data_IF_207180164968
#
_entry.id   IF_207180164968
#
_cell.length_a   1.000
_cell.length_b   1.000
_cell.length_c   1.000
_cell.angle_alpha   90.00
_cell.angle_beta   90.00
_cell.angle_gamma   90.00
#
_symmetry.space_group_name_H-M   'P 1'
#
loop_
_entity.id
_entity.type
_entity.pdbx_description
1 polymer ?
#
# COMPACT_ATOMS: atom_id res chain seq x y z
N UNK A 1 16.18 3.80 30.71
CA UNK A 1 17.13 3.55 31.21
C UNK A 1 16.60 5.52 31.90
N UNK A 2 17.53 6.10 32.48
CA UNK A 2 17.63 7.11 33.40
C UNK A 2 18.28 8.27 32.36
N UNK A 3 17.82 9.42 32.43
CA UNK A 3 18.26 10.59 31.54
C UNK A 3 18.05 11.49 32.18
N UNK A 4 18.55 12.74 31.79
CA UNK A 4 18.92 13.89 33.31
C UNK A 4 17.27 15.14 33.13
N UNK A 5 16.34 14.28 32.11
CA UNK A 5 15.20 14.82 32.18
C UNK A 5 13.94 13.44 32.86
N UNK A 6 14.35 12.60 33.60
CA UNK A 6 13.60 11.62 33.94
C UNK A 6 13.48 9.82 33.51
N UNK A 7 13.18 9.31 33.77
CA UNK A 7 13.24 7.57 32.91
C UNK A 7 13.00 7.67 31.11
N UNK A 8 13.82 7.22 30.51
CA UNK A 8 13.91 7.09 29.44
C UNK A 8 13.09 5.46 29.02
N UNK A 9 12.05 5.43 28.68
CA UNK A 9 11.25 4.39 27.96
C UNK A 9 11.65 4.08 26.69
N UNK A 10 11.77 3.40 25.60
CA UNK A 10 11.95 3.03 24.70
C UNK A 10 11.74 1.59 24.18
N UNK A 11 10.89 1.14 23.31
CA UNK A 11 9.80 -0.62 22.73
C UNK A 11 10.23 -0.16 21.39
N UNK A 12 10.45 -1.61 20.95
CA UNK A 12 10.90 -1.91 19.42
C UNK A 12 9.35 -2.54 19.35
N UNK A 13 8.67 -2.24 18.04
CA UNK A 13 7.46 -3.24 17.67
C UNK A 13 7.85 -3.57 16.49
N UNK A 14 7.05 -5.01 15.55
CA UNK A 14 7.36 -5.33 14.08
C UNK A 14 5.66 -5.50 13.58
N UNK A 15 5.68 -4.46 12.80
CA UNK A 15 4.18 -4.60 12.02
C UNK A 15 4.98 -5.66 10.68
N UNK A 16 3.30 -6.26 10.14
CA UNK A 16 3.64 -6.71 9.18
C UNK A 16 2.41 -6.35 8.25
N UNK A 17 2.72 -5.98 6.47
CA UNK A 17 1.77 -5.88 5.90
C UNK A 17 0.84 -6.15 5.23
N UNK A 18 -0.68 -6.19 4.71
CA UNK A 18 -1.30 -7.07 4.13
C UNK A 18 -1.38 -7.13 2.60
N UNK A 19 0.17 -7.05 1.93
CA UNK A 19 -0.19 -7.04 0.57
C UNK A 19 -0.01 -8.32 0.10
N UNK A 20 0.00 -8.89 -0.98
CA UNK A 20 -0.01 -9.89 -1.83
C UNK A 20 1.74 -10.88 -0.93
N UNK A 21 2.90 -9.61 -0.52
CA UNK A 21 3.71 -10.09 -0.48
C UNK A 21 3.89 -9.30 1.01
N UNK A 22 3.70 -10.27 1.89
CA UNK A 22 3.87 -9.51 3.21
C UNK A 22 5.39 -9.33 3.52
N UNK A 23 5.59 -8.20 4.25
CA UNK A 23 6.82 -7.49 4.72
C UNK A 23 7.00 -7.42 5.93
N UNK A 24 7.57 -7.64 6.54
CA UNK A 24 7.93 -7.53 8.16
C UNK A 24 9.08 -6.37 8.58
N UNK A 25 8.69 -5.06 9.47
CA UNK A 25 9.14 -3.79 9.55
C UNK A 25 9.47 -3.61 10.71
N UNK A 26 10.40 -3.39 11.62
CA UNK A 26 10.71 -3.29 12.77
C UNK A 26 11.03 -1.52 12.63
N UNK A 27 10.11 -1.22 13.80
CA UNK A 27 9.89 0.11 14.44
C UNK A 27 10.35 0.49 15.91
N UNK A 28 10.94 1.42 16.47
CA UNK A 28 10.84 2.26 17.60
C UNK A 28 9.98 3.28 17.77
N UNK A 29 9.62 3.26 19.37
CA UNK A 29 8.80 4.28 19.60
C UNK A 29 9.38 4.72 20.78
N UNK A 30 9.98 6.01 21.05
CA UNK A 30 10.59 6.47 21.91
C UNK A 30 9.73 7.55 23.24
N UNK A 31 10.25 7.09 24.41
CA UNK A 31 9.47 8.49 25.23
C UNK A 31 7.99 7.06 26.01
N UNK A 32 8.06 7.43 27.68
CA UNK A 32 6.49 7.20 27.64
C UNK A 32 5.32 7.41 27.54
N UNK A 33 5.38 8.71 26.83
CA UNK A 33 3.93 9.37 26.94
C UNK A 33 3.64 9.03 25.59
N UNK A 34 4.35 8.90 24.92
CA UNK A 34 4.27 8.10 23.46
C UNK A 34 3.65 7.08 23.32
N UNK A 35 4.90 5.76 24.21
CA UNK A 35 4.17 4.61 24.35
C UNK A 35 2.59 4.48 24.92
N UNK A 36 2.33 5.56 25.98
CA UNK A 36 1.00 5.69 26.20
C UNK A 36 0.04 6.10 25.40
N UNK A 37 0.23 6.87 24.66
CA UNK A 37 -0.38 7.61 23.85
C UNK A 37 -0.65 6.62 22.55
N UNK A 38 0.54 5.76 21.75
CA UNK A 38 -0.11 5.01 20.86
C UNK A 38 -0.52 3.90 21.08
N UNK A 39 -0.51 3.54 22.43
CA UNK A 39 -1.44 2.35 23.34
C UNK A 39 -1.46 0.79 22.25
N UNK A 40 -0.52 0.59 21.67
CA UNK A 40 0.18 -0.47 20.36
C UNK A 40 -0.01 -1.51 21.47
N UNK A 41 -0.67 -2.69 20.87
CA UNK A 41 -1.00 -4.09 21.42
C UNK A 41 -0.49 -4.90 20.52
N UNK A 42 -0.16 -6.18 20.20
CA UNK A 42 -0.20 -7.57 19.37
C UNK A 42 -2.07 -7.82 19.09
N UNK A 43 -1.34 -7.63 17.74
CA UNK A 43 -2.70 -8.42 16.25
C UNK A 43 -3.68 -6.98 16.33
N UNK A 44 -3.21 -5.44 16.75
CA UNK A 44 -3.80 -4.67 16.36
C UNK A 44 -3.02 -3.97 14.71
N UNK A 45 -4.37 -3.62 14.24
CA UNK A 45 -4.37 -2.77 12.46
C UNK A 45 -3.95 -1.74 13.17
N UNK A 46 -2.75 -0.99 12.43
CA UNK A 46 -2.11 0.50 12.79
C UNK A 46 -1.50 0.78 11.46
N UNK A 47 -1.62 2.05 11.37
CA UNK A 47 -0.97 3.14 10.23
C UNK A 47 -0.07 3.49 11.40
N UNK A 48 1.24 3.57 10.79
CA UNK A 48 2.56 4.19 11.42
C UNK A 48 3.27 5.32 10.52
N UNK A 49 3.56 6.40 10.75
CA UNK A 49 4.25 7.20 10.32
C UNK A 49 5.39 7.17 11.11
N UNK A 50 6.46 7.13 9.93
CA UNK A 50 7.92 7.42 11.08
C UNK A 50 8.77 8.23 10.26
N UNK A 51 9.91 8.37 10.64
CA UNK A 51 11.03 9.39 10.19
C UNK A 51 12.47 7.51 10.12
N UNK A 52 12.87 7.91 8.50
CA UNK A 52 14.03 7.14 9.07
C UNK A 52 15.59 8.07 8.76
N UNK A 53 16.31 7.58 9.60
CA UNK A 53 17.93 8.55 9.88
C UNK A 53 18.73 6.91 9.18
N UNK A 54 19.78 7.72 9.27
CA UNK A 54 20.99 6.96 9.09
C UNK A 54 22.24 7.40 9.77
N UNK A 55 22.89 6.26 10.94
CA UNK A 55 23.83 6.63 11.61
C UNK A 55 25.25 4.96 11.03
N UNK A 56 26.01 6.07 11.29
CA UNK A 56 27.42 5.15 11.26
C UNK A 56 27.78 4.62 13.14
N UNK A 57 28.18 3.40 12.71
CA UNK A 57 28.73 2.77 13.94
C UNK A 57 29.70 1.62 13.48
N UNK A 58 30.95 1.74 14.03
CA UNK A 58 32.13 0.98 13.51
C UNK A 58 32.56 0.83 12.17
N UNK A 59 32.08 1.83 11.13
CA UNK A 59 32.56 1.74 10.01
C UNK A 59 30.89 0.86 8.94
N UNK A 60 29.99 0.92 9.71
CA UNK A 60 28.99 0.22 8.93
C UNK A 60 27.82 1.36 9.16
N UNK A 61 27.17 1.60 8.32
CA UNK A 61 25.69 2.35 8.44
C UNK A 61 24.39 1.47 9.19
N UNK A 62 23.79 1.88 9.59
CA UNK A 62 22.79 1.17 10.13
C UNK A 62 21.17 2.58 9.78
N UNK A 63 19.86 1.66 9.63
CA UNK A 63 18.79 2.19 9.37
C UNK A 63 18.42 2.70 11.14
N UNK A 64 18.06 4.10 11.39
CA UNK A 64 17.02 4.02 12.65
C UNK A 64 15.55 4.54 12.12
N UNK A 65 14.61 3.72 12.50
CA UNK A 65 12.93 3.82 12.08
C UNK A 65 12.54 4.19 13.57
N UNK A 66 11.73 5.29 13.46
CA UNK A 66 11.84 6.01 14.99
C UNK A 66 10.38 6.55 14.45
N UNK A 67 9.09 6.01 14.43
CA UNK A 67 7.76 6.14 14.96
C UNK A 67 7.49 7.63 15.58
N UNK A 68 6.89 8.69 14.68
CA UNK A 68 6.60 9.62 15.38
C UNK A 68 4.63 9.95 15.62
N UNK A 69 3.86 9.05 14.79
CA UNK A 69 2.20 9.34 15.12
C UNK A 69 2.38 7.38 14.70
N UNK A 70 1.45 7.31 15.19
CA UNK A 70 0.18 6.19 14.97
C UNK A 70 -0.95 6.04 15.13
N UNK A 71 -1.61 5.73 14.03
CA UNK A 71 -3.15 5.60 13.99
C UNK A 71 -3.84 3.99 14.45
N UNK A 72 -4.54 3.88 14.93
CA UNK A 72 -5.48 2.50 14.99
C UNK A 72 -6.17 2.65 13.70
N UNK A 73 -6.25 1.60 12.89
CA UNK A 73 -7.30 1.90 11.61
C UNK A 73 -8.13 0.37 12.04
N UNK A 74 -9.65 0.64 11.62
CA UNK A 74 -10.45 -0.54 11.38
C UNK A 74 -9.90 -1.68 10.15
N UNK A 75 -9.51 -3.25 10.74
CA UNK A 75 -9.59 -4.05 9.73
C UNK A 75 -10.10 -3.91 8.66
N UNK A 76 -11.52 -3.92 8.79
CA UNK A 76 -12.38 -3.65 7.66
C UNK A 76 -11.77 -2.56 6.49
N UNK A 77 -10.84 -1.09 7.18
CA UNK A 77 -11.36 -0.22 6.21
C UNK A 77 -9.48 -0.75 5.61
N UNK A 78 -8.84 -1.40 5.77
CA UNK A 78 -7.44 -1.78 4.98
C UNK A 78 -7.80 -3.07 3.51
N UNK A 79 -8.88 -3.98 4.02
CA UNK A 79 -9.14 -4.75 2.64
C UNK A 79 -9.96 -3.94 1.74
N UNK A 80 -10.22 -2.51 1.87
CA UNK A 80 -10.70 -2.23 0.68
C UNK A 80 -9.60 -1.55 -0.39
N UNK A 81 -8.42 -0.80 0.43
CA UNK A 81 -6.95 -0.27 -0.51
C UNK A 81 -6.11 -1.64 -0.89
N UNK A 82 -6.14 -2.42 -0.71
CA UNK A 82 -5.25 -3.78 -1.24
C UNK A 82 -5.92 -4.58 -2.01
N UNK A 83 -7.24 -4.22 -2.70
CA UNK A 83 -7.60 -4.41 -3.92
C UNK A 83 -6.84 -3.96 -4.89
N UNK A 84 -6.50 -4.52 -6.21
CA UNK A 84 -5.90 -4.25 -7.36
C UNK A 84 -6.89 -3.46 -8.38
N UNK A 85 -6.77 -2.12 -8.16
CA UNK A 85 -7.99 -1.91 -8.93
C UNK A 85 -7.70 -2.30 -10.53
N UNK A 86 -8.50 -3.35 -10.59
CA UNK A 86 -9.01 -3.97 -11.76
C UNK A 86 -9.77 -3.41 -12.71
N UNK A 87 -9.33 -2.71 -14.61
CA UNK A 87 -9.37 -1.65 -14.87
C UNK A 87 -10.78 -2.13 -15.34
N UNK A 88 -11.48 -1.69 -15.31
CA UNK A 88 -13.34 -2.24 -15.41
C UNK A 88 -13.29 -1.38 -16.81
N UNK A 89 -13.09 -2.55 -17.86
CA UNK A 89 -12.89 -1.99 -19.29
C UNK A 89 -14.57 -2.70 -19.42
N UNK A 90 -15.20 -1.88 -19.60
CA UNK A 90 -16.98 -1.70 -20.12
C UNK A 90 -17.11 -2.49 -20.68
N UNK A 91 -18.36 -3.64 -20.80
CA UNK A 91 -18.94 -4.62 -21.84
C UNK A 91 -20.06 -2.72 -22.97
N UNK A 92 -20.01 -2.10 -23.71
CA UNK A 92 -20.93 -1.81 -24.33
C UNK A 92 -21.46 -2.61 -25.61
N UNK A 93 -22.27 -3.39 -24.53
CA UNK A 93 -23.21 -3.98 -25.69
C UNK A 93 -24.87 -3.00 -25.93
N UNK A 94 -25.33 -3.53 -27.27
CA UNK A 94 -26.41 -3.05 -28.03
C UNK A 94 -26.60 -1.95 -28.20
N UNK A 95 -26.76 -1.31 -29.31
CA UNK A 95 -27.97 -0.08 -29.82
C UNK A 95 -28.30 -0.50 -30.64
N UNK A 96 -29.51 -0.75 -31.17
CA UNK A 96 -30.37 -1.35 -32.50
C UNK A 96 -30.35 -0.03 -33.04
N UNK A 97 -30.12 0.15 -34.26
CA UNK A 97 -30.42 1.16 -35.38
C UNK A 97 -31.31 0.71 -36.40
N UNK A 98 -32.41 1.33 -37.02
CA UNK A 98 -33.38 0.54 -38.11
C UNK A 98 -33.09 0.62 -39.54
N UNK A 99 -32.98 -0.01 -40.35
CA UNK A 99 -32.47 0.06 -41.74
C UNK A 99 -32.86 1.65 -42.35
N UNK A 100 -32.49 1.77 -43.44
CA UNK A 100 -32.67 1.93 -44.76
C UNK A 100 -31.81 1.32 -46.15
N UNK A 101 -32.81 0.78 -47.24
CA UNK A 101 -32.25 0.04 -48.11
C UNK A 101 -31.44 1.04 -49.46
N UNK A 102 -30.67 0.16 -50.06
CA UNK A 102 -30.18 -0.12 -51.35
C UNK A 102 -28.84 -0.85 -52.30
N UNK A 103 -29.00 -1.86 -52.60
CA UNK A 103 -27.55 -2.63 -53.29
C UNK A 103 -27.76 -1.79 -54.72
N UNK A 104 -26.56 -2.12 -55.57
CA UNK A 104 -26.09 -3.38 -56.18
C UNK A 104 -24.19 -2.76 -55.94
N UNK A 105 -23.60 -3.66 -55.81
CA UNK A 105 -22.44 -3.85 -56.69
C UNK A 105 -21.35 -3.26 -57.08
N UNK A 106 -19.88 -3.20 -56.56
CA UNK A 106 -18.84 -3.16 -57.48
C UNK A 106 -17.36 -3.80 -57.08
N UNK A 107 -17.36 -4.20 -57.81
CA UNK A 107 -15.80 -5.18 -57.62
C UNK A 107 -14.69 -4.02 -57.39
N UNK A 108 -13.77 -5.30 -56.39
CA UNK A 108 -12.32 -4.65 -55.68
C UNK A 108 -11.63 -6.16 -55.43
N UNK A 109 -10.99 -6.63 -57.12
CA UNK A 109 -10.30 -7.29 -56.58
C UNK A 109 -8.58 -7.40 -55.77
N UNK A 110 -7.99 -8.07 -56.18
CA UNK A 110 -6.79 -7.91 -55.27
C UNK A 110 -6.96 -8.23 -53.84
N UNK A 111 -6.18 -9.54 -53.35
CA UNK A 111 -4.80 -10.08 -53.36
C UNK A 111 -4.82 -11.65 -52.75
N UNK A 112 -4.63 -12.33 -53.89
CA UNK A 112 -4.16 -13.67 -53.35
C UNK A 112 -2.71 -13.37 -52.65
N UNK A 113 -2.76 -13.95 -51.64
CA UNK A 113 -1.37 -13.82 -51.03
C UNK A 113 -1.07 -15.57 -50.13
N UNK A 114 0.07 -16.32 -50.70
CA UNK A 114 -0.01 -17.63 -50.65
C UNK A 114 0.94 -17.75 -49.44
N UNK A 115 0.52 -19.05 -48.82
CA UNK A 115 1.06 -19.53 -47.62
C UNK A 115 2.58 -20.33 -48.00
#
# INVERSE_FOLDING_TARGET
>A
GVSARGEWKSQSFVIETHDQYPRKLVFDVFGADRLAQFAINSGDEISVSFDIDAHEFNGRWFNNIRAWAVNHVDPAAVAAASAPQAASASPTGGAQAPFPPTQPAAEGSADDLPF
#
